data_IF_291509933863
#
_entry.id   IF_291509933863
#
_cell.length_a   1.000
_cell.length_b   1.000
_cell.length_c   1.000
_cell.angle_alpha   90.00
_cell.angle_beta   90.00
_cell.angle_gamma   90.00
#
_symmetry.space_group_name_H-M   'P 1'
#
loop_
_entity.id
_entity.type
_entity.pdbx_description
1 polymer ?
#
# COMPACT_ATOMS: atom_id res chain seq x y z
N UNK A 1 -2.50 -6.66 -26.74
CA UNK A 1 -1.85 -6.07 -26.05
C UNK A 1 -2.38 -5.70 -25.36
N UNK A 2 -2.18 -6.40 -26.35
CA UNK A 2 -2.99 -5.48 -24.92
C UNK A 2 -3.08 -5.53 -24.57
N UNK A 3 -3.25 -5.66 -24.44
CA UNK A 3 -3.29 -5.26 -23.64
C UNK A 3 -3.68 -4.79 -23.47
N UNK A 4 -3.58 -5.02 -23.82
CA UNK A 4 -3.68 -4.62 -22.99
C UNK A 4 -4.23 -3.49 -22.18
N UNK A 5 -3.92 -4.30 -22.72
CA UNK A 5 -4.32 -3.66 -21.71
C UNK A 5 -4.37 -3.00 -21.45
N UNK A 6 -4.65 -3.28 -21.78
CA UNK A 6 -5.19 -2.11 -21.10
C UNK A 6 -5.05 -2.14 -20.57
N UNK A 7 -5.36 -2.33 -20.53
CA UNK A 7 -5.35 -2.52 -20.02
C UNK A 7 -5.58 -2.23 -19.69
N UNK A 8 -5.36 -2.13 -19.10
CA UNK A 8 -5.20 -1.95 -18.68
C UNK A 8 -5.73 -1.31 -17.94
N UNK A 9 -5.32 -2.14 -18.60
CA UNK A 9 -5.79 -1.76 -17.45
C UNK A 9 -5.84 -1.85 -17.39
N UNK A 10 -5.90 -1.70 -17.59
CA UNK A 10 -5.80 -1.48 -16.76
C UNK A 10 -6.05 -1.41 -16.37
N UNK A 11 -6.47 -2.37 -16.63
CA UNK A 11 -6.15 -2.17 -16.17
C UNK A 11 -6.50 -1.77 -15.57
N UNK A 12 -6.65 -1.93 -15.98
CA UNK A 12 -6.45 -1.85 -15.62
C UNK A 12 -6.79 -1.93 -15.39
N UNK A 13 -6.94 -2.62 -15.75
CA UNK A 13 -6.81 -2.97 -15.47
C UNK A 13 -6.61 -3.12 -15.44
N UNK A 14 -6.87 -3.80 -15.87
CA UNK A 14 -6.60 -3.91 -15.42
C UNK A 14 -5.99 -4.60 -16.01
N UNK A 15 -5.76 -4.92 -16.28
CA UNK A 15 -5.00 -4.93 -16.19
C UNK A 15 -4.75 -5.78 -16.07
N UNK A 16 -4.12 -6.14 -15.74
CA UNK A 16 -3.70 -6.97 -15.77
C UNK A 16 -3.15 -7.26 -15.27
N UNK A 17 -2.34 -6.52 -14.79
CA UNK A 17 -1.54 -7.75 -15.09
C UNK A 17 -1.09 -8.24 -13.52
N UNK A 18 -0.48 -8.80 -13.28
CA UNK A 18 -0.30 -9.80 -11.86
C UNK A 18 0.90 -9.05 -11.15
N UNK A 19 2.02 -8.26 -12.31
CA UNK A 19 3.22 -8.06 -11.58
C UNK A 19 3.01 -7.05 -10.80
N UNK A 20 1.70 -6.15 -10.79
CA UNK A 20 1.61 -4.83 -10.11
C UNK A 20 1.26 -5.32 -8.93
N UNK A 21 0.74 -6.97 -8.21
CA UNK A 21 0.36 -7.34 -7.22
C UNK A 21 2.01 -7.91 -6.30
N UNK A 22 2.73 -8.25 -7.30
CA UNK A 22 4.14 -8.08 -6.63
C UNK A 22 5.18 -7.71 -5.68
N UNK A 23 5.31 -8.62 -4.55
CA UNK A 23 5.90 -7.89 -3.74
C UNK A 23 7.62 -7.82 -4.26
N UNK A 24 8.60 -6.40 -3.99
CA UNK A 24 9.64 -6.44 -4.60
C UNK A 24 10.68 -6.49 -3.87
N UNK A 25 11.88 -7.27 -3.82
CA UNK A 25 13.08 -7.23 -3.15
C UNK A 25 14.03 -7.07 -3.69
N UNK A 26 14.71 -5.47 -3.57
CA UNK A 26 15.93 -5.18 -4.08
C UNK A 26 16.98 -5.54 -2.62
N UNK A 27 17.82 -4.20 -3.68
CA UNK A 27 19.19 -4.09 -2.65
C UNK A 27 19.26 -3.44 -1.17
N UNK A 28 18.06 -2.42 -1.61
CA UNK A 28 17.73 -1.24 -0.52
C UNK A 28 16.51 -1.98 0.25
N UNK A 29 15.68 -2.85 0.05
CA UNK A 29 15.24 -3.68 1.06
C UNK A 29 13.73 -4.00 0.05
N UNK A 30 12.44 -4.44 0.72
CA UNK A 30 11.45 -4.84 0.15
C UNK A 30 10.62 -3.76 -0.16
N UNK A 31 9.53 -3.74 -1.28
CA UNK A 31 8.68 -3.11 -1.75
C UNK A 31 7.14 -3.45 -1.62
N UNK A 32 6.36 -3.02 -1.41
CA UNK A 32 5.16 -3.72 -1.61
C UNK A 32 4.17 -2.84 -2.36
N UNK A 33 3.59 -3.29 -3.50
CA UNK A 33 2.24 -2.69 -3.89
C UNK A 33 1.08 -2.30 -3.36
N UNK A 34 0.70 -0.71 -3.61
CA UNK A 34 -0.87 -0.69 -2.88
C UNK A 34 -1.80 -1.28 -3.77
N UNK A 35 -2.39 -1.54 -3.74
CA UNK A 35 -4.06 -2.02 -4.41
C UNK A 35 -4.25 -1.71 -5.92
N UNK A 36 -4.12 -2.24 -6.42
CA UNK A 36 -4.45 -2.05 -7.63
C UNK A 36 -6.22 -1.59 -8.03
N UNK A 37 -5.78 0.12 -9.16
CA UNK A 37 -6.84 0.96 -9.25
C UNK A 37 -7.08 2.01 -8.02
N UNK A 38 -6.36 1.70 -7.01
CA UNK A 38 -6.35 2.64 -6.00
C UNK A 38 -5.83 4.05 -5.51
N UNK A 39 -5.67 5.03 -5.46
CA UNK A 39 -4.91 5.74 -4.70
C UNK A 39 -5.28 5.73 -3.46
N UNK A 40 -3.92 5.99 -3.11
CA UNK A 40 -3.97 5.45 -1.51
C UNK A 40 -3.32 7.17 -0.75
N UNK A 41 -4.01 7.13 0.23
CA UNK A 41 -3.33 8.55 0.67
C UNK A 41 -2.30 8.90 1.92
N UNK A 42 -1.23 9.67 1.91
CA UNK A 42 -0.31 9.08 3.20
C UNK A 42 -0.79 10.17 4.18
N UNK A 43 -0.93 9.63 5.26
CA UNK A 43 -0.95 10.63 6.23
C UNK A 43 0.13 10.89 7.73
N UNK A 44 0.18 12.15 8.13
CA UNK A 44 0.91 12.02 9.20
C UNK A 44 0.78 11.31 10.19
N UNK A 45 0.16 10.36 10.54
CA UNK A 45 -0.37 9.38 11.79
C UNK A 45 -1.17 8.31 11.24
N UNK A 46 -1.19 7.43 12.32
CA UNK A 46 -2.40 5.96 11.80
C UNK A 46 -3.86 6.33 12.09
N UNK A 47 -4.53 7.03 11.14
CA UNK A 47 -5.81 7.47 11.25
C UNK A 47 -6.29 8.59 10.20
N UNK A 48 -7.36 8.60 10.16
CA UNK A 48 -7.79 9.56 8.88
C UNK A 48 -8.06 10.78 9.20
N UNK A 49 -7.91 11.19 10.33
CA UNK A 49 -7.97 12.67 11.01
C UNK A 49 -6.82 13.11 10.93
N UNK A 50 -5.67 12.56 10.72
CA UNK A 50 -4.44 12.83 10.60
C UNK A 50 -4.18 13.68 9.34
N UNK A 51 -3.24 14.94 9.21
CA UNK A 51 -3.19 15.26 7.69
C UNK A 51 -2.62 14.32 6.76
N UNK A 52 -3.10 14.93 5.28
CA UNK A 52 -2.67 14.04 4.03
C UNK A 52 -1.44 14.75 3.58
N UNK A 53 -0.69 14.29 3.49
CA UNK A 53 1.13 14.30 2.90
C UNK A 53 0.68 14.22 1.37
N UNK A 54 0.30 13.63 1.14
CA UNK A 54 0.24 13.28 -0.67
C UNK A 54 -0.49 12.02 -0.65
N UNK A 55 -0.62 11.78 -2.12
CA UNK A 55 -1.32 10.57 -2.60
C UNK A 55 -0.41 9.86 -3.38
N UNK A 56 -0.73 8.55 -3.13
CA UNK A 56 -0.18 7.66 -3.89
C UNK A 56 -0.61 7.41 -5.44
N UNK A 57 0.51 7.15 -5.88
CA UNK A 57 -0.54 7.57 -7.58
C UNK A 57 -0.47 5.75 -7.81
N UNK A 58 -1.59 5.50 -8.92
CA UNK A 58 -2.02 4.07 -8.84
C UNK A 58 -0.75 3.06 -9.41
N UNK A 59 -0.31 1.97 -8.84
CA UNK A 59 0.54 1.03 -8.77
C UNK A 59 2.14 1.65 -7.94
N UNK A 60 1.77 2.23 -7.36
CA UNK A 60 3.07 2.08 -6.36
C UNK A 60 3.44 1.05 -5.98
N UNK A 61 4.98 0.96 -5.86
CA UNK A 61 5.12 -0.30 -4.64
C UNK A 61 5.95 0.98 -3.51
N UNK A 62 5.60 0.53 -2.17
CA UNK A 62 5.98 1.11 -1.16
C UNK A 62 6.77 0.57 0.42
N UNK A 63 8.46 1.08 0.49
CA UNK A 63 8.65 0.19 1.57
C UNK A 63 7.54 0.37 3.06
N UNK A 64 8.18 -0.37 3.98
CA UNK A 64 7.70 -0.61 5.22
C UNK A 64 8.30 -0.66 6.17
N UNK A 65 8.84 0.53 6.90
CA UNK A 65 10.09 0.09 7.93
C UNK A 65 9.22 -0.26 9.32
N UNK A 66 8.08 0.13 9.35
CA UNK A 66 7.33 -0.68 10.85
C UNK A 66 6.19 0.07 10.50
N UNK A 67 5.28 -0.74 11.32
CA UNK A 67 4.50 -0.73 11.58
C UNK A 67 3.53 -0.17 12.84
N UNK A 68 2.25 0.17 13.36
CA UNK A 68 1.61 0.69 14.29
C UNK A 68 0.09 0.67 14.29
N UNK A 69 -0.57 0.60 15.13
CA UNK A 69 -2.08 0.21 15.86
C UNK A 69 -2.80 1.50 15.59
N UNK A 70 -3.57 2.03 14.98
CA UNK A 70 -4.26 2.93 14.80
C UNK A 70 -5.93 2.33 14.59
N UNK A 71 -6.24 3.85 13.65
CA UNK A 71 -7.63 3.61 13.55
C UNK A 71 -8.08 2.51 12.41
N UNK A 72 -9.13 2.01 12.84
CA UNK A 72 -9.45 0.93 12.12
C UNK A 72 -10.39 1.17 10.69
N UNK A 73 -9.06 0.41 9.55
CA UNK A 73 -9.72 0.81 7.74
C UNK A 73 -10.27 -0.54 7.82
N UNK A 74 -11.66 -0.25 6.46
CA UNK A 74 -11.48 -1.84 5.59
C UNK A 74 -11.18 -1.12 4.27
N UNK A 75 -10.00 -1.87 3.75
CA UNK A 75 -9.79 -1.61 2.50
C UNK A 75 -10.00 -3.01 1.50
N UNK A 76 -9.21 -3.65 0.33
CA UNK A 76 -9.33 -4.42 -0.49
C UNK A 76 -8.96 -5.55 -0.18
N UNK A 77 -7.83 -5.41 1.23
CA UNK A 77 -7.22 -6.69 1.53
C UNK A 77 -7.79 -6.77 2.87
N UNK A 78 -8.90 -6.13 3.39
CA UNK A 78 -9.87 -6.83 4.62
C UNK A 78 -9.84 -5.55 5.51
N UNK A 79 -10.18 -5.55 6.79
CA UNK A 79 -10.09 -4.88 7.70
C UNK A 79 -8.76 -4.97 9.11
N UNK A 80 -8.30 -3.78 8.78
CA UNK A 80 -7.40 -4.00 9.59
C UNK A 80 -7.06 -2.54 10.45
N UNK A 81 -6.27 -2.60 11.31
CA UNK A 81 -5.78 -0.85 12.42
C UNK A 81 -4.64 -0.73 12.00
N UNK A 82 -4.15 -1.66 11.39
CA UNK A 82 -2.46 -1.26 11.48
C UNK A 82 -2.02 -0.18 9.79
N UNK A 83 -1.02 0.30 10.22
CA UNK A 83 -0.97 1.53 9.91
C UNK A 83 1.08 1.47 9.46
N UNK A 84 0.75 1.46 8.32
CA UNK A 84 2.51 1.21 7.38
C UNK A 84 3.11 2.65 7.67
N UNK A 85 4.18 2.65 8.23
CA UNK A 85 4.98 3.56 8.13
C UNK A 85 5.98 3.61 6.66
N UNK A 86 5.96 4.26 5.69
CA UNK A 86 7.03 4.47 4.64
C UNK A 86 7.66 5.21 4.13
N UNK A 87 7.78 6.41 5.12
CA UNK A 87 9.18 6.98 5.37
C UNK A 87 9.19 8.06 6.48
N UNK A 88 9.97 8.81 6.95
CA UNK A 88 9.53 9.78 8.21
C UNK A 88 8.00 10.55 8.31
N UNK A 89 7.47 9.94 9.72
CA UNK A 89 6.05 10.85 9.59
C UNK A 89 5.39 10.95 8.35
N UNK A 90 5.44 9.61 7.63
CA UNK A 90 4.36 9.20 6.54
C UNK A 90 3.50 8.20 6.82
N UNK A 91 2.36 7.82 6.65
CA UNK A 91 1.73 6.95 7.23
C UNK A 91 0.54 6.42 5.95
N UNK A 92 0.55 4.86 5.76
CA UNK A 92 -0.70 4.77 4.90
C UNK A 92 -1.82 3.43 5.63
N UNK A 93 -2.42 3.06 5.28
CA UNK A 93 -3.04 2.02 6.10
C UNK A 93 -3.33 0.89 5.18
N UNK A 94 -3.11 -0.52 6.46
CA UNK A 94 -2.49 -1.77 5.63
C UNK A 94 -3.15 -2.22 4.88
N UNK A 95 -4.25 -1.78 5.62
CA UNK A 95 -5.42 -2.72 4.29
C UNK A 95 -5.59 -2.15 3.40
N UNK A 96 -4.72 -1.29 2.35
CA UNK A 96 -4.89 -1.48 0.85
C UNK A 96 -3.74 -1.03 0.52
N UNK A 97 -2.76 -2.36 1.15
CA UNK A 97 -1.22 -2.73 0.44
C UNK A 97 -0.94 -4.16 0.86
N UNK A 98 -0.77 -4.54 -0.30
CA UNK A 98 -0.17 -5.92 -0.44
C UNK A 98 1.17 -6.44 0.31
N UNK A 99 0.84 -6.82 1.22
CA UNK A 99 2.06 -7.52 1.80
C UNK A 99 2.40 -9.02 1.98
N UNK A 100 1.14 -9.41 1.64
CA UNK A 100 1.34 -10.98 1.00
C UNK A 100 0.83 -12.12 2.45
N UNK A 101 0.29 -10.83 3.67
CA UNK A 101 -0.27 -11.73 4.92
C UNK A 101 -1.10 -10.65 6.05
N UNK A 102 -1.42 -11.15 7.14
CA UNK A 102 -2.42 -10.27 7.67
C UNK A 102 -0.74 -10.35 9.08
N UNK A 103 -1.66 -9.02 9.53
CA UNK A 103 -0.80 -8.58 10.76
C UNK A 103 0.83 -8.18 10.86
N UNK A 104 1.80 -8.24 11.31
CA UNK A 104 3.00 -7.07 11.52
C UNK A 104 3.74 -8.28 10.37
N UNK A 105 3.93 -7.65 9.47
CA UNK A 105 5.17 -7.71 8.26
C UNK A 105 6.98 -7.07 8.91
N UNK A 106 6.44 -5.99 9.79
CA UNK A 106 8.14 -5.62 9.81
C UNK A 106 7.69 -5.08 11.27
N UNK A 107 8.96 -4.36 12.06
CA UNK A 107 8.72 -3.96 13.63
C UNK A 107 7.68 -3.18 14.02
N UNK A 108 7.55 -3.46 15.06
CA UNK A 108 6.41 -2.26 15.46
C UNK A 108 7.14 -0.41 15.54
N UNK A 109 6.65 0.36 14.69
CA UNK A 109 6.83 1.92 15.21
C UNK A 109 6.77 1.89 16.61
N UNK A 110 7.28 2.34 17.63
CA UNK A 110 7.35 2.53 18.84
C UNK A 110 7.46 4.05 19.17
#
# INVERSE_FOLDING_TARGET
>A
MGVEEHTQEPTAAGETASGDLAVETTASGTRYPIAPGYRVNVRTGPGTSYRIVRTLPYGQKIPIYCQKPGERVTGPYGTSNLWDNIANGQFVADAYVYTGRDGYIAPRCD
#
